data_IF_272253879201
#
_entry.id   IF_272253879201
#
_cell.length_a   1.000
_cell.length_b   1.000
_cell.length_c   1.000
_cell.angle_alpha   90.00
_cell.angle_beta   90.00
_cell.angle_gamma   90.00
#
_symmetry.space_group_name_H-M   'P 1'
#
loop_
_entity.id
_entity.type
_entity.pdbx_description
1 polymer ?
#
# COMPACT_ATOMS: atom_id res chain seq x y z
N UNK A 1 5.72 9.30 31.80
CA UNK A 1 5.00 8.89 30.43
C UNK A 1 3.76 8.81 30.44
N UNK A 2 3.34 9.13 29.76
CA UNK A 2 1.84 8.66 29.13
C UNK A 2 1.66 7.25 28.81
N UNK A 3 0.84 6.70 29.74
CA UNK A 3 0.36 5.31 29.39
C UNK A 3 -0.33 6.01 28.71
N UNK A 4 -0.94 5.92 27.47
CA UNK A 4 -2.31 6.25 26.81
C UNK A 4 -3.02 5.07 26.96
N UNK A 5 -3.86 4.54 27.70
CA UNK A 5 -4.78 3.66 27.14
C UNK A 5 -5.29 2.86 25.63
N UNK A 6 -4.47 1.95 25.18
CA UNK A 6 -5.07 1.25 23.65
C UNK A 6 -6.77 1.17 23.64
N UNK A 7 -7.01 2.40 22.94
CA UNK A 7 -8.59 2.62 22.44
C UNK A 7 -8.93 1.12 22.50
N UNK A 8 -10.22 0.60 22.76
CA UNK A 8 -10.82 -0.68 22.21
C UNK A 8 -10.90 -1.07 20.89
N UNK A 9 -11.00 -2.04 21.01
CA UNK A 9 -10.87 -2.84 19.06
C UNK A 9 -12.00 -2.03 18.02
N UNK A 10 -13.22 -2.04 18.84
CA UNK A 10 -14.60 -1.54 18.43
C UNK A 10 -14.11 0.07 17.79
N UNK A 11 -13.17 1.18 18.55
CA UNK A 11 -13.14 2.44 18.69
C UNK A 11 -12.38 2.13 17.76
N UNK A 12 -11.40 2.11 17.47
CA UNK A 12 -10.32 1.70 16.58
C UNK A 12 -10.94 1.56 15.46
N UNK A 13 -11.68 0.51 15.13
CA UNK A 13 -12.76 0.11 13.66
C UNK A 13 -13.45 1.12 12.86
N UNK A 14 -14.11 1.63 14.31
CA UNK A 14 -15.12 3.51 13.47
C UNK A 14 -14.31 4.37 13.40
N UNK A 15 -13.16 4.84 14.34
CA UNK A 15 -11.97 6.08 14.04
C UNK A 15 -11.45 5.49 12.21
N UNK A 16 -10.76 4.34 11.98
CA UNK A 16 -10.51 4.06 10.85
C UNK A 16 -11.42 3.96 9.46
N UNK A 17 -12.47 3.70 9.72
CA UNK A 17 -13.73 4.16 8.72
C UNK A 17 -13.67 5.40 9.11
N UNK A 18 -14.27 6.24 9.92
CA UNK A 18 -13.90 7.77 9.85
C UNK A 18 -13.31 8.55 8.85
N UNK A 19 -11.75 7.94 9.27
CA UNK A 19 -10.56 8.58 8.75
C UNK A 19 -10.15 8.17 7.06
N UNK A 20 -11.00 6.77 7.01
CA UNK A 20 -11.17 6.82 5.60
C UNK A 20 -12.23 7.56 4.46
N UNK A 21 -13.26 7.93 4.93
CA UNK A 21 -14.24 8.82 4.33
C UNK A 21 -13.24 10.08 4.38
N UNK A 22 -13.13 11.10 6.00
CA UNK A 22 -12.75 12.24 5.76
C UNK A 22 -11.42 12.66 5.83
N UNK A 23 -10.13 11.28 5.56
CA UNK A 23 -9.03 12.10 5.30
C UNK A 23 -8.90 12.52 3.77
N UNK A 24 -7.80 13.57 3.87
CA UNK A 24 -7.20 14.20 2.69
C UNK A 24 -5.95 13.42 2.63
N UNK A 25 -4.95 14.05 1.27
CA UNK A 25 -3.90 14.05 1.24
C UNK A 25 -2.46 14.50 2.28
N UNK A 26 -2.99 15.79 2.82
CA UNK A 26 -2.42 15.82 4.13
C UNK A 26 -2.10 15.33 5.17
N UNK A 27 -3.19 14.17 5.28
CA UNK A 27 -3.30 13.55 6.35
C UNK A 27 -2.18 12.16 6.42
N UNK A 28 -1.87 11.89 5.46
CA UNK A 28 -0.92 10.68 4.55
C UNK A 28 0.01 10.53 6.05
N UNK A 29 0.86 11.38 6.12
CA UNK A 29 1.72 10.91 6.98
C UNK A 29 1.04 10.55 8.49
N UNK A 30 0.38 11.23 9.00
CA UNK A 30 -0.24 10.34 10.46
C UNK A 30 -1.09 9.30 10.36
N UNK A 31 -1.83 9.26 8.78
CA UNK A 31 -2.00 7.63 9.06
C UNK A 31 -0.97 6.65 8.88
N UNK A 32 -0.31 6.83 7.77
CA UNK A 32 1.22 6.05 7.91
C UNK A 32 1.80 5.59 9.26
N UNK A 33 1.67 6.51 10.37
CA UNK A 33 2.35 6.65 11.27
C UNK A 33 1.29 5.64 12.02
N UNK A 34 -0.33 5.95 12.04
CA UNK A 34 -0.94 4.77 13.05
C UNK A 34 -1.16 3.46 11.96
N UNK A 35 -0.24 2.89 10.79
CA UNK A 35 0.13 2.10 10.08
C UNK A 35 0.66 1.32 10.53
N UNK A 36 2.28 2.03 11.45
CA UNK A 36 3.04 1.32 11.95
C UNK A 36 3.14 0.92 13.30
N UNK A 37 2.78 2.03 14.34
CA UNK A 37 2.04 1.93 15.81
C UNK A 37 1.33 1.22 16.10
N UNK A 38 0.19 0.59 15.71
CA UNK A 38 -1.11 0.34 16.06
C UNK A 38 -0.90 -1.27 15.98
N UNK A 39 -1.83 -2.10 17.23
CA UNK A 39 -1.63 -3.37 16.49
C UNK A 39 -2.22 -3.69 15.19
N UNK A 40 -2.04 -5.07 14.75
CA UNK A 40 -2.56 -5.49 13.36
C UNK A 40 -3.83 -5.58 13.84
N UNK A 41 -5.30 -5.20 12.92
CA UNK A 41 -6.55 -6.15 13.56
C UNK A 41 -7.40 -5.28 11.96
N UNK A 42 -8.90 -5.55 12.20
CA UNK A 42 -9.72 -5.43 11.00
C UNK A 42 -9.44 -3.87 10.52
N UNK A 43 -9.33 -2.84 11.78
CA UNK A 43 -9.22 -1.73 11.47
C UNK A 43 -7.84 -0.77 10.65
N UNK A 44 -7.17 -1.36 9.72
CA UNK A 44 -6.19 -1.74 9.04
C UNK A 44 -6.38 -1.41 7.60
N UNK A 45 -7.98 -2.18 7.43
CA UNK A 45 -8.55 -2.78 6.25
C UNK A 45 -9.09 -1.62 5.49
N UNK A 46 -9.71 -0.35 6.58
CA UNK A 46 -9.62 1.32 6.27
C UNK A 46 -9.08 1.78 5.66
N UNK A 47 -7.77 2.17 6.52
CA UNK A 47 -6.52 2.67 6.73
C UNK A 47 -5.92 2.59 4.77
N UNK A 48 -6.26 0.87 4.83
CA UNK A 48 -5.08 0.48 3.61
C UNK A 48 -5.98 1.15 2.37
N UNK A 49 -7.45 1.11 2.67
CA UNK A 49 -8.77 1.60 1.55
C UNK A 49 -8.41 3.14 1.30
N UNK A 50 -8.04 3.84 2.78
CA UNK A 50 -7.79 5.28 2.80
C UNK A 50 -6.36 5.80 1.45
N UNK A 51 -5.40 4.84 1.11
CA UNK A 51 -4.08 5.13 0.32
C UNK A 51 -4.53 5.04 -0.68
N UNK A 52 -5.83 4.28 -1.54
CA UNK A 52 -6.28 4.39 -2.82
C UNK A 52 -6.48 5.72 -2.93
N UNK A 53 -6.79 6.84 -2.21
CA UNK A 53 -7.40 8.20 -2.30
C UNK A 53 -5.97 9.00 -2.46
N UNK A 54 -4.86 8.87 -2.36
CA UNK A 54 -3.25 9.40 -1.92
C UNK A 54 -3.31 9.66 -3.51
N UNK A 55 -3.14 8.28 -4.12
CA UNK A 55 -2.29 8.65 -5.35
C UNK A 55 -0.90 9.01 -5.44
N UNK A 56 0.09 8.91 -3.78
CA UNK A 56 1.52 8.94 -4.20
C UNK A 56 2.30 7.49 -4.13
N UNK A 57 3.27 7.83 -5.20
CA UNK A 57 4.48 6.65 -4.74
C UNK A 57 4.43 5.92 -3.51
N UNK A 58 4.72 6.74 -2.49
CA UNK A 58 4.61 6.50 -1.23
C UNK A 58 3.71 5.40 -0.73
N UNK A 59 2.09 5.89 -0.61
CA UNK A 59 1.46 5.12 -0.83
C UNK A 59 1.06 3.84 -1.65
N UNK A 60 1.41 3.59 -2.86
CA UNK A 60 1.88 2.24 -3.57
C UNK A 60 2.19 1.37 -2.96
N UNK A 61 3.63 1.63 -2.78
CA UNK A 61 4.70 0.94 -1.99
C UNK A 61 3.70 0.29 -0.81
N UNK A 62 3.70 1.60 -0.22
CA UNK A 62 2.69 0.76 1.15
C UNK A 62 1.68 -0.13 0.95
N UNK A 63 0.63 -0.15 0.09
CA UNK A 63 -0.03 -0.67 -0.67
C UNK A 63 0.18 -2.54 -1.38
N UNK A 64 1.81 -2.39 -2.04
CA UNK A 64 2.12 -3.12 -2.35
C UNK A 64 2.63 -4.04 -0.84
N UNK A 65 3.14 -3.53 0.16
CA UNK A 65 3.41 -4.72 1.29
C UNK A 65 1.97 -5.77 1.64
N UNK A 66 1.19 -4.87 1.51
CA UNK A 66 -0.11 -5.42 1.98
C UNK A 66 -0.90 -6.19 1.26
N UNK A 67 0.00 -7.09 0.14
CA UNK A 67 -0.59 -7.59 -0.78
C UNK A 67 -0.43 -9.39 -0.20
N UNK A 68 0.15 -9.57 0.71
CA UNK A 68 -0.11 -11.00 1.11
C UNK A 68 -1.07 -11.01 2.51
N UNK A 69 -1.22 -12.01 2.53
CA UNK A 69 -2.01 -12.34 3.69
C UNK A 69 -3.70 -11.79 4.05
N UNK A 70 -4.28 -10.99 4.78
CA UNK A 70 -5.90 -11.01 5.51
C UNK A 70 -5.87 -9.48 4.82
N UNK A 71 -4.94 -8.58 4.55
CA UNK A 71 -4.91 -7.45 4.12
C UNK A 71 -5.54 -7.38 2.18
N UNK A 72 -5.07 -8.47 1.45
CA UNK A 72 -4.65 -8.29 0.07
C UNK A 72 -5.55 -8.07 -0.72
N UNK A 73 -7.53 -8.19 -0.13
CA UNK A 73 -8.38 -7.71 -0.85
C UNK A 73 -8.54 -6.24 -1.41
N UNK A 74 -8.09 -5.34 0.11
CA UNK A 74 -8.03 -4.25 0.56
C UNK A 74 -6.61 -3.17 -0.41
N UNK A 75 -5.81 -4.24 -0.38
CA UNK A 75 -4.51 -3.77 -1.20
C UNK A 75 -4.86 -3.83 -2.66
N UNK A 76 -5.31 -4.79 -3.22
CA UNK A 76 -5.71 -4.88 -4.43
C UNK A 76 -6.66 -3.68 -4.67
N UNK A 77 -7.61 -3.40 -4.12
CA UNK A 77 -8.52 -2.29 -4.30
C UNK A 77 -8.09 -1.06 -4.34
N UNK A 78 -7.06 -0.61 -3.57
CA UNK A 78 -6.23 0.66 -3.32
C UNK A 78 -5.57 1.07 -4.75
N UNK A 79 -4.97 -0.03 -5.03
CA UNK A 79 -3.87 -0.05 -6.13
C UNK A 79 -4.67 0.23 -7.21
N UNK A 80 -5.87 -0.54 -7.76
CA UNK A 80 -6.90 0.24 -8.86
C UNK A 80 -7.33 1.20 -8.66
N UNK A 81 -7.70 1.82 -7.44
CA UNK A 81 -8.41 3.50 -7.65
C UNK A 81 -6.71 4.43 -7.20
N UNK A 82 -6.03 4.22 -6.93
CA UNK A 82 -4.35 4.48 -7.80
C UNK A 82 -4.08 4.73 -8.96
N UNK A 83 -4.78 3.99 -10.04
CA UNK A 83 -4.27 3.27 -11.24
C UNK A 83 -3.03 3.35 -11.45
N UNK A 84 -2.12 2.10 -9.84
CA UNK A 84 -1.01 2.21 -10.18
C UNK A 84 -0.26 1.25 -11.09
N UNK A 85 0.94 1.82 -11.92
CA UNK A 85 1.63 1.52 -13.02
C UNK A 85 2.56 1.11 -12.28
N UNK A 86 3.17 -0.05 -12.73
CA UNK A 86 3.78 -1.30 -12.94
C UNK A 86 3.87 -2.30 -11.34
N UNK A 87 2.42 -2.31 -10.81
CA UNK A 87 2.08 -3.57 -9.87
C UNK A 87 1.60 -4.92 -10.36
N UNK A 88 1.11 -4.81 -11.91
CA UNK A 88 0.10 -5.44 -12.72
C UNK A 88 0.96 -7.29 -12.21
N UNK A 89 2.22 -7.63 -12.02
CA UNK A 89 2.94 -9.03 -12.06
C UNK A 89 3.03 -9.39 -10.62
N UNK A 90 2.49 -8.19 -9.62
CA UNK A 90 2.00 -8.77 -8.47
C UNK A 90 0.94 -9.61 -8.09
N UNK A 91 -0.08 -8.90 -9.01
CA UNK A 91 -1.47 -9.15 -8.71
C UNK A 91 -1.52 -10.61 -9.76
N UNK A 92 -1.11 -10.94 -10.80
CA UNK A 92 -1.13 -11.67 -11.78
C UNK A 92 -1.32 -13.39 -10.83
N UNK A 93 -0.27 -13.59 -10.44
CA UNK A 93 0.11 -14.92 -9.87
C UNK A 93 -1.55 -14.77 -9.09
N UNK A 94 -1.52 -14.06 -8.12
CA UNK A 94 -3.11 -14.03 -7.41
C UNK A 94 -4.50 -14.45 -8.05
N UNK A 95 -4.34 -13.90 -9.48
CA UNK A 95 -5.52 -14.27 -10.37
C UNK A 95 -5.67 -15.49 -11.33
N UNK A 96 -4.28 -15.87 -11.21
CA UNK A 96 -4.16 -17.70 -11.48
C UNK A 96 -4.05 -18.68 -10.91
N UNK A 97 -3.88 -18.16 -9.38
CA UNK A 97 -3.98 -19.33 -8.43
C UNK A 97 -6.03 -19.35 -8.08
N UNK A 98 -6.84 -20.22 -8.69
CA UNK A 98 -8.17 -20.75 -8.52
C UNK A 98 -8.70 -20.73 -7.22
N UNK A 99 -7.52 -21.36 -6.22
CA UNK A 99 -7.57 -21.29 -4.49
C UNK A 99 -7.83 -20.23 -3.66
N UNK A 100 -7.01 -19.16 -3.85
CA UNK A 100 -6.97 -17.90 -3.40
C UNK A 100 -8.39 -17.23 -3.41
N UNK A 101 -8.90 -17.15 -2.92
CA UNK A 101 -10.07 -16.46 -2.31
C UNK A 101 -10.07 -14.76 -2.74
N UNK A 102 -9.09 -14.41 -3.30
CA UNK A 102 -9.09 -12.90 -3.65
C UNK A 102 -9.04 -12.94 -5.13
N UNK A 103 -9.00 -14.58 -6.22
CA UNK A 103 -8.39 -14.75 -7.18
C UNK A 103 -9.45 -13.99 -8.16
N UNK A 104 -10.81 -13.78 -7.36
CA UNK A 104 -11.73 -12.79 -8.77
C UNK A 104 -11.58 -11.26 -9.05
N UNK A 105 -11.14 -11.08 -7.43
CA UNK A 105 -10.63 -9.71 -6.97
C UNK A 105 -9.13 -9.05 -7.71
N UNK A 106 -8.57 -10.04 -7.88
CA UNK A 106 -7.14 -10.33 -8.66
C UNK A 106 -7.82 -9.96 -10.31
N UNK A 107 -8.17 -10.58 -10.78
CA UNK A 107 -9.01 -10.61 -12.26
C UNK A 107 -9.14 -9.28 -12.18
N UNK A 108 -10.44 -8.87 -11.70
CA UNK A 108 -11.04 -7.81 -11.67
C UNK A 108 -10.34 -6.81 -11.91
N UNK A 109 -9.22 -6.23 -11.11
CA UNK A 109 -7.97 -5.39 -10.85
C UNK A 109 -6.96 -5.58 -12.42
N UNK A 110 -6.81 -6.69 -12.66
CA UNK A 110 -5.65 -6.48 -13.93
C UNK A 110 -6.78 -6.04 -15.26
N UNK A 111 -8.11 -6.38 -15.02
CA UNK A 111 -8.55 -5.32 -16.35
C UNK A 111 -8.50 -4.19 -15.85
N UNK A 112 -8.42 -3.21 -14.92
CA UNK A 112 -8.43 -2.03 -14.67
C UNK A 112 -7.51 -1.01 -13.95
N UNK A 113 -6.22 -1.80 -13.53
CA UNK A 113 -4.87 -1.44 -13.73
C UNK A 113 -4.27 -0.80 -15.09
N UNK A 114 -3.79 -0.23 -15.24
CA UNK A 114 -3.12 0.49 -16.27
C UNK A 114 -1.71 -0.99 -16.58
N UNK A 115 -1.54 -1.00 -17.80
CA UNK A 115 -0.31 -2.00 -18.52
C UNK A 115 0.61 -0.92 -18.32
N UNK A 116 1.65 -1.26 -18.04
CA UNK A 116 3.28 -0.45 -17.50
C UNK A 116 3.26 0.11 -19.58
N UNK A 117 2.79 1.44 -20.08
CA UNK A 117 2.77 1.79 -20.78
C UNK A 117 3.84 3.05 -20.43
N UNK A 118 5.04 2.14 -21.01
CA UNK A 118 6.62 3.00 -21.28
C UNK A 118 5.99 3.70 -22.34
N UNK A 119 5.54 5.61 -21.83
CA UNK A 119 5.42 6.91 -22.47
C UNK A 119 6.69 7.06 -23.17
N UNK A 120 7.53 6.59 -24.17
CA UNK A 120 8.35 7.23 -24.81
C UNK A 120 7.66 8.82 -24.85
N UNK A 121 8.42 9.56 -23.94
CA UNK A 121 8.28 11.18 -23.99
C UNK A 121 9.37 11.66 -25.70
N UNK A 122 8.77 11.26 -26.61
CA UNK A 122 9.04 12.27 -28.04
C UNK A 122 8.67 13.20 -28.18
N UNK A 123 10.32 13.65 -27.84
CA UNK A 123 10.21 15.43 -28.12
C UNK A 123 9.66 15.63 -29.46
N UNK A 124 9.21 17.07 -29.61
CA UNK A 124 9.20 18.01 -30.72
C UNK A 124 8.40 18.81 -30.27
N UNK A 125 7.95 20.28 -29.99
CA UNK A 125 8.10 21.65 -30.30
C UNK A 125 8.19 22.95 -29.92
N UNK A 126 9.57 23.34 -29.94
CA UNK A 126 9.98 24.74 -30.15
C UNK A 126 9.91 25.25 -31.46
N UNK A 127 9.87 26.14 -31.95
CA UNK A 127 10.50 27.42 -32.21
C UNK A 127 10.13 28.54 -31.24
N UNK A 128 11.29 29.72 -30.40
CA UNK A 128 11.45 30.83 -30.72
C UNK A 128 10.34 32.32 -30.54
N UNK A 129 10.72 32.38 -29.31
CA UNK A 129 10.56 33.88 -28.83
C UNK A 129 11.68 34.59 -27.95
N UNK A 130 12.15 35.60 -28.18
CA UNK A 130 12.90 36.08 -27.21
C UNK A 130 12.28 37.04 -26.06
N UNK A 131 13.13 37.26 -25.28
CA UNK A 131 12.90 38.87 -24.41
C UNK A 131 12.04 38.48 -22.97
N UNK A 132 12.57 37.53 -22.20
CA UNK A 132 12.52 38.47 -20.69
C UNK A 132 14.17 38.64 -20.04
N UNK A 133 14.57 39.43 -20.04
CA UNK A 133 15.69 39.53 -19.31
C UNK A 133 15.52 39.96 -17.96
N UNK A 134 16.59 39.85 -16.96
CA UNK A 134 16.05 40.37 -15.44
C UNK A 134 14.91 39.58 -14.99
N UNK A 135 15.26 39.37 -13.31
CA UNK A 135 15.48 39.68 -12.43
C UNK A 135 16.01 38.95 -11.11
N UNK A 136 16.89 38.25 -10.67
CA UNK A 136 17.08 37.76 -9.70
C UNK A 136 18.70 37.73 -9.27
N UNK A 137 19.11 38.53 -8.25
CA UNK A 137 20.33 38.84 -7.43
C UNK A 137 19.73 38.29 -6.01
N UNK A 138 20.33 37.58 -5.38
CA UNK A 138 20.74 37.83 -3.98
C UNK A 138 19.74 37.45 -3.03
N UNK A 139 19.43 36.83 -2.04
CA UNK A 139 20.79 35.71 -1.05
C UNK A 139 19.52 35.27 -0.11
N UNK A 140 19.82 34.16 1.11
CA UNK A 140 20.88 33.26 1.16
C UNK A 140 20.60 32.70 2.04
N UNK A 141 21.45 31.85 2.74
CA UNK A 141 21.26 31.20 3.96
C UNK A 141 20.69 29.44 3.64
N UNK A 142 21.88 28.71 3.82
CA UNK A 142 21.96 27.61 4.71
C UNK A 142 20.44 26.55 5.24
N UNK A 143 21.03 25.25 4.71
CA UNK A 143 20.94 24.06 5.61
C UNK A 143 21.76 22.78 5.16
N UNK A 144 22.95 22.76 5.57
CA UNK A 144 23.61 21.20 4.95
C UNK A 144 22.97 20.25 5.93
N UNK A 145 21.70 19.06 4.95
CA UNK A 145 21.79 17.71 5.82
C UNK A 145 22.82 16.75 4.81
N UNK A 146 24.03 16.08 5.17
CA UNK A 146 24.35 15.47 4.39
C UNK A 146 24.35 13.97 4.95
N UNK A 147 22.92 13.26 4.31
CA UNK A 147 22.79 11.89 4.57
C UNK A 147 23.54 10.74 4.37
N UNK A 148 24.29 10.45 5.56
CA UNK A 148 25.73 9.53 5.58
C UNK A 148 25.10 8.52 5.06
N UNK A 149 25.67 7.48 3.92
CA UNK A 149 25.46 5.84 3.86
C UNK A 149 26.07 5.45 4.89
N UNK A 150 25.54 4.56 6.26
CA UNK A 150 25.63 4.05 6.69
C UNK A 150 24.59 2.33 6.86
N UNK A 151 25.32 1.76 6.09
CA UNK A 151 25.28 0.01 6.60
C UNK A 151 24.62 -0.76 7.76
N UNK A 152 23.80 -1.61 6.11
CA UNK A 152 23.42 -2.74 7.15
C UNK A 152 24.34 -3.20 7.47
N UNK A 153 23.42 -4.10 8.90
CA UNK A 153 24.36 -5.14 9.27
C UNK A 153 23.40 -6.35 9.16
N UNK A 154 23.95 -7.85 8.35
CA UNK A 154 23.28 -9.35 8.36
C UNK A 154 24.08 -9.75 9.73
N UNK A 155 22.60 -10.61 10.36
CA UNK A 155 22.53 -11.48 11.17
C UNK A 155 21.29 -12.50 11.49
N UNK A 156 20.69 -12.98 11.42
CA UNK A 156 21.24 -14.53 11.20
C UNK A 156 21.41 -14.82 12.67
N UNK A 157 20.27 -14.96 13.88
CA UNK A 157 20.59 -16.09 14.80
C UNK A 157 18.83 -16.72 14.90
N UNK A 158 18.79 -18.36 14.66
CA UNK A 158 18.33 -19.52 15.21
C UNK A 158 16.95 -19.08 16.22
N UNK A 159 15.57 -19.01 15.98
CA UNK A 159 14.61 -19.22 16.60
C UNK A 159 14.38 -20.76 16.68
N UNK A 160 14.61 -21.17 17.92
CA UNK A 160 14.23 -22.93 18.41
C UNK A 160 13.17 -22.76 19.40
N UNK A 161 11.69 -22.86 18.68
CA UNK A 161 10.82 -23.05 19.75
C UNK A 161 9.57 -24.07 19.07
N UNK A 162 9.35 -24.88 19.70
CA UNK A 162 7.94 -26.47 19.65
C UNK A 162 7.25 -25.52 18.89
N UNK A 163 6.76 -25.87 17.85
CA UNK A 163 5.05 -25.99 17.64
C UNK A 163 4.45 -27.37 18.45
N UNK A 164 3.01 -27.18 19.31
CA UNK A 164 2.12 -27.58 19.33
C UNK A 164 1.26 -28.14 18.42
N UNK A 165 0.84 -29.54 18.38
CA UNK A 165 0.17 -30.43 17.26
C UNK A 165 -1.27 -29.73 17.34
N UNK A 166 -2.01 -29.44 15.55
CA UNK A 166 -2.62 -29.14 15.21
C UNK A 166 -4.06 -29.88 14.47
N UNK A 167 -4.92 -30.58 15.30
CA UNK A 167 -5.65 -31.74 14.43
C UNK A 167 -6.51 -31.09 13.09
N UNK A 168 -6.17 -31.74 11.98
CA UNK A 168 -6.59 -31.68 10.78
C UNK A 168 -7.96 -31.37 10.54
N UNK A 169 -8.81 -30.27 10.05
CA UNK A 169 -10.08 -30.04 8.88
C UNK A 169 -10.73 -31.08 9.00
N UNK A 170 -11.56 -31.79 9.05
CA UNK A 170 -12.16 -32.76 8.60
C UNK A 170 -12.62 -32.15 7.19
N UNK A 171 -12.67 -33.14 6.01
CA UNK A 171 -13.34 -33.29 4.61
C UNK A 171 -14.40 -32.77 4.53
N UNK A 172 -15.31 -31.48 4.04
CA UNK A 172 -16.90 -31.05 3.77
C UNK A 172 -16.60 -31.63 2.71
N UNK A 173 -17.60 -31.77 2.12
CA UNK A 173 -18.18 -32.95 0.97
C UNK A 173 -18.72 -31.37 0.61
N UNK A 174 -18.64 -30.85 -0.50
CA UNK A 174 -19.68 -29.89 -1.58
C UNK A 174 -20.34 -30.70 -2.36
N UNK A 175 -21.40 -31.22 -2.15
CA UNK A 175 -22.55 -31.85 -2.60
C UNK A 175 -22.82 -31.28 -3.84
N UNK A 176 -22.63 -32.28 -5.12
CA UNK A 176 -22.56 -32.06 -6.73
C UNK A 176 -23.87 -32.12 -7.04
N UNK A 177 -24.86 -30.85 -7.08
CA UNK A 177 -26.48 -31.20 -7.43
C UNK A 177 -26.49 -31.58 -8.73
N UNK A 178 -26.77 -33.07 -8.74
CA UNK A 178 -26.81 -33.41 -10.18
C UNK A 178 -28.58 -33.35 -10.21
N UNK A 179 -29.08 -33.35 -11.87
CA UNK A 179 -30.44 -33.45 -11.91
C UNK A 179 -31.66 -35.12 -11.96
#
# INVERSE_FOLDING_TARGET
MRHEPRLPQPTLDWASQALRKIATTKNFQQIVALLKEAPPGPHFLWLIEYLGKVETPEARELAISYIDGFHTEFAIKALVQMKATGVRHLIEPIADDVTSHFCRRARWALDRIPRLTLRHNGSHRTPVGPDTVLRQRRASVDAGISWSVSKIPTAATVFRGSLPDVPRPIRRMCGRGGR
#
